data_IF_356954157818
#
_entry.id   IF_356954157818
#
_cell.length_a   1.000
_cell.length_b   1.000
_cell.length_c   1.000
_cell.angle_alpha   90.00
_cell.angle_beta   90.00
_cell.angle_gamma   90.00
#
_symmetry.space_group_name_H-M   'P 1'
#
loop_
_entity.id
_entity.type
_entity.pdbx_description
1 polymer ?
#
# COMPACT_ATOMS: atom_id res chain seq x y z
N UNK A 1 84.18 2.98 -35.29
CA UNK A 1 83.97 1.85 -34.58
C UNK A 1 82.27 1.81 -34.40
N UNK A 2 81.89 2.10 -35.05
CA UNK A 2 79.82 2.43 -35.07
C UNK A 2 79.06 1.36 -34.69
N UNK A 3 78.51 1.58 -33.60
CA UNK A 3 77.86 0.10 -33.01
C UNK A 3 76.04 0.34 -33.37
N UNK A 4 75.85 -0.45 -33.82
CA UNK A 4 74.53 -0.71 -34.28
C UNK A 4 73.42 -1.51 -33.12
N UNK A 5 72.84 -0.62 -32.60
CA UNK A 5 71.42 -0.83 -31.88
C UNK A 5 70.42 -1.40 -32.79
N UNK A 6 70.26 -2.77 -32.53
CA UNK A 6 68.83 -3.64 -33.14
C UNK A 6 67.85 -3.46 -31.97
N UNK A 7 66.46 -2.94 -32.45
CA UNK A 7 65.33 -2.60 -31.63
C UNK A 7 64.55 -3.68 -32.47
N UNK A 8 64.47 -4.44 -31.10
CA UNK A 8 63.16 -5.56 -31.20
C UNK A 8 61.65 -5.09 -30.49
N UNK A 9 61.08 -5.00 -31.58
CA UNK A 9 59.40 -4.47 -31.46
C UNK A 9 58.29 -6.09 -31.43
N UNK A 10 58.18 -5.69 -29.86
CA UNK A 10 57.44 -7.00 -29.57
C UNK A 10 55.70 -6.90 -29.45
N UNK A 11 55.40 -7.08 -30.80
CA UNK A 11 53.78 -6.88 -30.88
C UNK A 11 53.04 -7.89 -30.20
N UNK A 12 52.40 -7.01 -29.05
CA UNK A 12 51.65 -7.89 -28.27
C UNK A 12 49.96 -7.55 -28.78
N UNK A 13 49.94 -9.40 -28.89
CA UNK A 13 48.09 -9.39 -30.03
C UNK A 13 47.28 -9.15 -28.69
N UNK A 14 46.55 -8.56 -28.24
CA UNK A 14 45.25 -8.27 -28.00
C UNK A 14 44.14 -8.91 -28.39
N UNK A 15 43.32 -10.21 -27.68
CA UNK A 15 42.83 -10.90 -28.32
C UNK A 15 41.43 -10.36 -26.93
N UNK A 16 40.61 -9.62 -27.94
CA UNK A 16 39.76 -9.17 -27.43
C UNK A 16 38.56 -10.46 -27.53
N UNK A 17 37.82 -11.45 -26.12
CA UNK A 17 37.28 -12.40 -25.87
C UNK A 17 35.52 -11.03 -25.88
N UNK A 18 34.92 -10.94 -26.54
CA UNK A 18 33.94 -10.29 -26.25
C UNK A 18 32.99 -10.64 -25.64
N UNK A 19 32.91 -10.81 -24.41
CA UNK A 19 31.72 -11.12 -23.86
C UNK A 19 30.40 -10.76 -24.43
N UNK A 20 29.57 -11.71 -25.39
CA UNK A 20 28.31 -11.25 -25.47
C UNK A 20 27.20 -10.77 -24.12
N UNK A 21 27.14 -10.16 -23.89
CA UNK A 21 26.21 -10.01 -22.87
C UNK A 21 24.73 -10.73 -23.04
N UNK A 22 24.19 -11.24 -22.31
CA UNK A 22 22.83 -12.53 -22.50
C UNK A 22 21.75 -11.16 -22.42
N UNK A 23 21.04 -11.21 -23.14
CA UNK A 23 19.71 -10.03 -23.14
C UNK A 23 18.86 -10.50 -21.96
N UNK A 24 18.52 -9.70 -21.14
CA UNK A 24 17.76 -9.77 -20.21
C UNK A 24 16.58 -11.07 -20.39
N UNK A 25 15.98 -12.09 -19.91
CA UNK A 25 15.23 -12.96 -20.11
C UNK A 25 13.96 -11.85 -20.56
N UNK A 26 13.20 -12.42 -21.32
CA UNK A 26 11.48 -11.59 -21.68
C UNK A 26 10.99 -11.45 -20.28
N UNK A 27 10.17 -10.60 -19.91
CA UNK A 27 9.26 -10.38 -18.59
C UNK A 27 8.16 -11.03 -18.95
N UNK A 28 8.18 -11.51 -17.38
CA UNK A 28 6.79 -12.58 -17.63
C UNK A 28 5.50 -11.92 -18.21
N UNK A 29 4.65 -12.48 -18.93
CA UNK A 29 3.38 -11.95 -19.38
C UNK A 29 2.60 -11.27 -17.98
N UNK A 30 2.43 -10.37 -18.29
CA UNK A 30 1.46 -9.43 -17.25
C UNK A 30 0.47 -10.34 -16.75
N UNK A 31 0.10 -10.72 -15.37
CA UNK A 31 -1.23 -11.34 -14.82
C UNK A 31 -2.59 -10.55 -15.60
N UNK A 32 -3.01 -11.93 -15.63
CA UNK A 32 -4.17 -11.97 -16.43
C UNK A 32 -5.36 -11.44 -15.15
N UNK A 33 -6.07 -10.19 -15.11
CA UNK A 33 -7.48 -9.98 -13.99
C UNK A 33 -8.56 -10.82 -14.08
N UNK A 34 -8.70 -11.65 -12.78
CA UNK A 34 -10.23 -12.10 -13.15
C UNK A 34 -11.27 -11.19 -13.37
N UNK A 35 -11.17 -10.55 -13.24
CA UNK A 35 -12.37 -9.17 -13.50
C UNK A 35 -11.39 -7.75 -13.29
N UNK A 36 -12.03 -6.53 -13.87
CA UNK A 36 -11.82 -5.46 -14.15
C UNK A 36 -13.13 -4.92 -13.83
N UNK A 37 -13.19 -3.81 -13.27
CA UNK A 37 -14.17 -2.50 -13.54
C UNK A 37 -13.46 -1.18 -13.71
N UNK A 38 -13.93 -0.38 -14.70
CA UNK A 38 -13.41 0.98 -15.21
C UNK A 38 -14.16 2.12 -15.02
N UNK A 39 -13.78 3.12 -15.49
CA UNK A 39 -14.60 4.43 -14.92
C UNK A 39 -14.73 4.63 -13.82
N UNK A 40 -14.19 4.51 -12.61
CA UNK A 40 -13.60 5.17 -11.32
C UNK A 40 -12.91 6.25 -11.52
N UNK A 41 -13.12 6.96 -10.63
CA UNK A 41 -12.53 8.31 -10.25
C UNK A 41 -11.12 8.39 -9.30
N UNK A 42 -9.76 8.30 -9.60
CA UNK A 42 -8.85 7.93 -8.59
C UNK A 42 -8.89 7.03 -7.19
N UNK A 43 -9.68 5.86 -7.71
CA UNK A 43 -9.83 4.69 -6.90
C UNK A 43 -8.42 4.37 -6.03
N UNK A 44 -8.32 4.20 -4.46
CA UNK A 44 -7.32 4.59 -3.82
C UNK A 44 -7.40 2.94 -3.16
N UNK A 45 -8.23 3.12 -2.22
CA UNK A 45 -8.72 1.78 -1.31
C UNK A 45 -9.43 0.56 -1.72
N UNK A 46 -9.40 -0.80 -1.35
CA UNK A 46 -10.18 -1.49 -1.77
C UNK A 46 -10.28 -2.54 -0.49
N UNK A 47 -11.36 -2.13 0.18
CA UNK A 47 -11.09 -3.18 1.49
C UNK A 47 -12.86 -4.18 1.35
N UNK A 48 -12.39 -5.39 1.58
CA UNK A 48 -13.19 -6.63 1.75
C UNK A 48 -13.90 -6.64 3.19
N UNK A 49 -15.45 -6.10 3.16
CA UNK A 49 -16.07 -6.38 4.78
C UNK A 49 -16.67 -7.92 4.70
N UNK A 50 -15.95 -8.73 5.59
CA UNK A 50 -16.27 -9.87 5.43
C UNK A 50 -17.37 -10.15 6.17
N UNK A 51 -18.49 -9.31 6.93
CA UNK A 51 -19.73 -9.60 7.65
C UNK A 51 -20.71 -9.19 6.57
N UNK A 52 -20.70 -8.12 6.12
CA UNK A 52 -21.55 -7.50 5.18
C UNK A 52 -21.02 -8.49 3.53
N UNK A 53 -20.22 -8.96 3.53
CA UNK A 53 -19.95 -9.63 2.19
C UNK A 53 -19.59 -9.04 0.73
N UNK A 54 -19.35 -7.49 1.22
CA UNK A 54 -19.12 -6.14 0.40
C UNK A 54 -17.55 -6.30 0.06
N UNK A 55 -17.65 -5.70 -1.08
CA UNK A 55 -16.04 -4.95 -1.37
C UNK A 55 -16.49 -3.52 -1.56
N UNK A 56 -16.03 -2.28 -0.53
CA UNK A 56 -15.43 -1.08 -0.49
C UNK A 56 -14.75 -0.90 -1.24
N UNK A 57 -14.90 0.45 -2.02
CA UNK A 57 -13.51 1.31 -2.58
C UNK A 57 -13.65 2.83 -2.66
N UNK A 58 -12.99 3.08 -2.09
CA UNK A 58 -12.92 4.83 -2.21
C UNK A 58 -12.33 5.38 -3.56
N UNK A 59 -13.03 6.48 -3.67
CA UNK A 59 -12.30 6.98 -4.94
C UNK A 59 -12.39 8.59 -4.39
N UNK A 60 -11.20 9.07 -4.60
CA UNK A 60 -10.56 10.42 -4.75
C UNK A 60 -11.46 11.70 -5.03
N UNK A 61 -11.76 11.34 -6.90
CA UNK A 61 -12.51 12.28 -7.68
C UNK A 61 -12.06 13.66 -7.11
N UNK A 62 -10.83 13.78 -7.29
CA UNK A 62 -10.08 15.06 -7.32
C UNK A 62 -8.41 14.84 -7.16
N UNK A 63 -8.20 15.90 -6.42
CA UNK A 63 -6.48 15.90 -6.20
C UNK A 63 -6.73 15.42 -4.86
N UNK A 64 -5.85 14.51 -4.59
CA UNK A 64 -4.93 13.52 -3.06
C UNK A 64 -5.22 14.97 -1.94
N UNK A 65 -5.40 16.09 -2.21
CA UNK A 65 -5.63 16.95 -0.59
C UNK A 65 -6.85 18.13 -1.34
N UNK A 66 -7.68 17.93 -2.24
CA UNK A 66 -8.75 19.01 -2.00
C UNK A 66 -10.27 18.28 -1.03
N UNK A 67 -10.25 19.63 -0.29
CA UNK A 67 -11.47 19.58 0.29
C UNK A 67 -12.71 20.34 0.05
N UNK A 68 -13.19 19.54 -1.27
CA UNK A 68 -14.13 19.71 -2.01
C UNK A 68 -15.58 19.11 -1.76
N UNK A 69 -15.37 17.93 -1.27
CA UNK A 69 -16.32 17.11 -0.79
C UNK A 69 -16.97 15.94 -1.96
N UNK A 70 -16.32 16.16 -3.01
CA UNK A 70 -16.25 15.24 -4.20
C UNK A 70 -16.77 14.05 -3.97
N UNK A 71 -15.24 13.21 -3.21
CA UNK A 71 -14.94 11.61 -2.75
C UNK A 71 -16.19 11.14 -2.37
N UNK A 72 -16.03 9.78 -2.89
CA UNK A 72 -17.25 8.72 -2.25
C UNK A 72 -16.32 7.07 -2.28
N UNK A 73 -17.30 6.80 -1.25
CA UNK A 73 -17.71 4.83 -1.47
C UNK A 73 -18.58 4.54 -2.82
N UNK A 74 -17.78 3.55 -3.29
CA UNK A 74 -18.00 2.42 -3.89
C UNK A 74 -18.25 1.36 -3.04
N UNK A 75 -19.56 0.59 -3.68
CA UNK A 75 -20.01 -1.02 -2.91
C UNK A 75 -20.17 -2.00 -4.30
N UNK A 76 -19.42 -2.41 -4.19
CA UNK A 76 -19.03 -3.94 -5.01
C UNK A 76 -19.95 -5.18 -3.99
N UNK A 77 -20.09 -6.35 -5.61
CA UNK A 77 -19.65 -7.52 -4.48
C UNK A 77 -18.87 -7.91 -5.21
N UNK A 78 -17.98 -9.46 -4.29
CA UNK A 78 -16.70 -10.05 -4.33
C UNK A 78 -16.17 -10.74 -5.93
N UNK A 79 -17.49 -10.52 -6.93
CA UNK A 79 -17.26 -10.64 -7.97
C UNK A 79 -17.12 -9.93 -8.87
N UNK A 80 -17.15 -8.50 -8.23
CA UNK A 80 -16.27 -7.34 -9.17
C UNK A 80 -17.79 -6.43 -9.72
N UNK A 81 -19.24 -7.06 -9.69
CA UNK A 81 -20.45 -6.55 -9.93
C UNK A 81 -20.51 -4.99 -9.07
N UNK A 82 -21.14 -4.14 -9.93
CA UNK A 82 -21.62 -2.86 -9.09
C UNK A 82 -22.75 -2.95 -8.42
N UNK A 83 -22.97 -2.58 -7.25
CA UNK A 83 -23.82 -2.58 -6.13
C UNK A 83 -24.28 -1.07 -6.09
N UNK A 84 -23.43 -0.52 -6.13
CA UNK A 84 -23.43 1.01 -6.02
C UNK A 84 -22.28 1.80 -6.07
N UNK A 85 -22.18 2.84 -6.91
CA UNK A 85 -20.93 3.66 -7.86
C UNK A 85 -21.05 4.47 -6.75
N UNK A 86 -21.66 5.07 -6.21
CA UNK A 86 -21.94 6.00 -5.12
C UNK A 86 -22.68 5.94 -3.71
N UNK A 87 -21.95 4.56 -3.19
CA UNK A 87 -22.79 4.09 -1.75
C UNK A 87 -22.60 4.73 -0.58
N UNK A 88 -21.47 6.04 -0.72
CA UNK A 88 -21.54 7.12 0.16
C UNK A 88 -21.50 8.12 -0.68
N UNK A 89 -21.16 9.25 -0.13
CA UNK A 89 -20.20 10.72 -0.67
C UNK A 89 -20.45 11.71 0.06
N UNK A 90 -19.92 12.81 -0.25
CA UNK A 90 -19.63 13.72 0.82
C UNK A 90 -18.34 13.71 1.77
N UNK A 91 -17.49 13.01 0.75
CA UNK A 91 -15.93 12.68 1.34
C UNK A 91 -15.52 13.92 0.65
N UNK A 92 -13.64 14.39 1.30
CA UNK A 92 -13.11 15.18 0.40
C UNK A 92 -11.95 14.37 -0.50
N UNK A 93 -11.16 13.47 0.37
CA UNK A 93 -9.94 12.66 -0.52
C UNK A 93 -10.03 11.20 0.15
N UNK A 94 -10.97 9.90 0.19
CA UNK A 94 -11.03 9.24 0.58
C UNK A 94 -10.06 8.41 0.23
N UNK A 95 -9.35 7.60 1.89
CA UNK A 95 -8.49 6.68 1.29
C UNK A 95 -8.75 5.17 1.88
N UNK A 96 -7.73 4.79 3.14
CA UNK A 96 -7.97 3.66 3.31
C UNK A 96 -9.51 3.29 4.18
N UNK A 97 -9.50 2.21 4.18
CA UNK A 97 -10.77 1.76 4.72
C UNK A 97 -10.81 0.64 5.54
N UNK A 98 -11.45 0.80 6.74
CA UNK A 98 -11.79 -0.50 7.73
C UNK A 98 -13.14 -0.79 8.43
N UNK A 99 -13.65 -1.91 8.62
CA UNK A 99 -14.67 -1.57 9.36
C UNK A 99 -14.47 -2.26 10.98
N UNK A 100 -15.18 -1.85 12.18
CA UNK A 100 -15.65 -2.08 12.78
C UNK A 100 -17.09 -2.16 13.71
N UNK A 101 -17.57 -3.04 14.08
CA UNK A 101 -18.87 -2.55 14.78
C UNK A 101 -20.38 -2.03 13.63
N UNK A 102 -19.92 -2.56 12.40
CA UNK A 102 -21.09 -2.39 11.39
C UNK A 102 -20.93 -1.14 10.98
N UNK A 103 -19.78 -0.36 11.23
CA UNK A 103 -18.86 0.94 10.64
C UNK A 103 -18.02 0.89 9.70
N UNK A 104 -18.16 1.47 8.64
CA UNK A 104 -16.86 1.06 7.79
C UNK A 104 -16.36 2.54 8.47
N UNK A 105 -15.23 2.75 8.65
CA UNK A 105 -14.18 3.78 8.96
C UNK A 105 -13.33 4.15 7.94
N UNK A 106 -13.19 5.68 7.67
CA UNK A 106 -12.15 6.46 6.39
C UNK A 106 -10.99 7.36 6.86
N UNK A 107 -10.29 6.68 6.43
CA UNK A 107 -9.30 8.24 6.50
C UNK A 107 -9.38 8.85 4.92
N UNK A 108 -10.20 10.15 5.23
CA UNK A 108 -10.42 11.71 4.51
C UNK A 108 -9.65 12.76 5.23
N UNK A 109 -8.22 12.90 4.24
CA UNK A 109 -7.42 13.95 4.73
C UNK A 109 -6.97 14.16 5.98
N UNK A 110 -7.43 14.88 6.80
CA UNK A 110 -7.58 15.30 8.16
C UNK A 110 -8.33 15.17 8.96
N UNK A 111 -9.31 14.25 8.31
CA UNK A 111 -10.28 13.84 9.49
C UNK A 111 -10.55 12.53 9.54
N UNK A 112 -11.07 10.93 10.41
CA UNK A 112 -11.96 10.08 10.02
C UNK A 112 -13.32 10.16 10.24
N UNK A 113 -13.95 9.83 9.06
CA UNK A 113 -15.05 9.38 9.16
C UNK A 113 -15.63 8.09 8.98
N UNK A 114 -16.60 7.90 9.82
CA UNK A 114 -17.79 6.84 10.39
C UNK A 114 -18.69 6.31 9.68
N UNK A 115 -18.81 5.65 8.42
CA UNK A 115 -20.09 5.30 7.91
C UNK A 115 -20.72 3.84 8.23
N UNK A 116 -22.36 3.87 8.67
CA UNK A 116 -22.84 2.89 9.01
C UNK A 116 -23.26 2.21 7.37
N UNK A 117 -22.65 0.85 7.65
CA UNK A 117 -22.67 -0.29 6.30
C UNK A 117 -23.65 -0.62 6.12
N UNK A 118 -25.10 -1.02 6.64
CA UNK A 118 -26.52 -1.02 6.34
C UNK A 118 -27.11 -0.01 5.31
N UNK A 119 -26.36 1.69 5.63
CA UNK A 119 -27.67 2.72 4.84
C UNK A 119 -26.60 3.34 4.08
N UNK A 120 -25.25 3.01 4.45
CA UNK A 120 -24.08 4.26 3.72
C UNK A 120 -24.33 5.54 4.58
N UNK A 121 -24.79 5.98 5.47
CA UNK A 121 -25.15 6.88 5.95
C UNK A 121 -24.15 7.29 6.93
N UNK A 122 -23.30 8.71 6.61
CA UNK A 122 -22.22 9.38 7.38
C UNK A 122 -22.75 9.14 9.16
N UNK A 123 -22.10 8.34 9.98
CA UNK A 123 -22.17 8.90 11.37
C UNK A 123 -21.47 9.32 12.35
N UNK A 124 -20.76 9.82 11.91
CA UNK A 124 -19.34 10.49 12.54
C UNK A 124 -18.12 10.80 11.74
N UNK A 125 -17.68 11.85 12.00
CA UNK A 125 -16.47 12.70 11.77
C UNK A 125 -16.03 13.16 12.89
N UNK A 126 -14.59 12.95 12.58
CA UNK A 126 -13.16 12.69 14.00
C UNK A 126 -12.28 13.79 13.35
N UNK A 127 -12.14 14.98 13.70
CA UNK A 127 -11.34 15.77 12.73
C UNK A 127 -10.28 15.33 13.43
N UNK A 128 -8.81 15.45 13.24
CA UNK A 128 -7.87 15.19 13.67
C UNK A 128 -6.93 16.03 13.84
N UNK A 129 -6.68 16.63 15.07
CA UNK A 129 -5.78 17.79 15.19
C UNK A 129 -4.30 17.73 14.78
N UNK A 130 -3.53 18.69 13.27
CA UNK A 130 -2.25 18.56 13.33
C UNK A 130 -1.67 17.63 12.10
N UNK A 131 -3.24 16.70 11.56
CA UNK A 131 -2.92 15.62 10.67
C UNK A 131 -2.80 16.64 8.97
N UNK A 132 -1.83 16.03 8.48
CA UNK A 132 -1.20 16.67 7.27
C UNK A 132 -2.32 15.88 6.10
N UNK A 133 -2.01 14.87 5.95
CA UNK A 133 -2.23 13.44 4.96
C UNK A 133 -2.76 12.31 5.34
N UNK A 134 -3.66 11.81 6.22
CA UNK A 134 -4.16 10.72 6.66
C UNK A 134 -4.23 9.99 5.33
N UNK A 135 -3.89 8.74 5.59
CA UNK A 135 -3.45 7.67 3.91
C UNK A 135 -4.41 6.29 4.79
N UNK A 136 -4.09 5.59 5.59
CA UNK A 136 -4.44 4.91 6.17
C UNK A 136 -5.44 4.40 7.56
N UNK A 137 -5.99 3.09 7.52
CA UNK A 137 -6.40 3.43 8.74
C UNK A 137 -6.30 1.48 9.03
N UNK A 138 -6.70 0.83 10.46
CA UNK A 138 -6.72 0.03 10.77
C UNK A 138 -7.91 -0.01 11.98
N UNK A 139 -8.29 -1.22 12.64
CA UNK A 139 -9.06 -1.03 13.73
C UNK A 139 -8.83 -2.12 14.56
N UNK A 140 -8.99 -2.13 15.96
CA UNK A 140 -8.58 -2.63 16.89
C UNK A 140 -10.15 -3.20 17.47
N UNK A 141 -9.86 -4.60 17.86
CA UNK A 141 -10.71 -5.20 18.72
C UNK A 141 -11.84 -4.30 19.80
N UNK A 142 -10.84 -3.67 20.23
CA UNK A 142 -11.73 -2.66 21.42
C UNK A 142 -11.97 -1.90 20.58
N UNK A 143 -12.48 -1.47 19.31
CA UNK A 143 -12.58 0.19 18.78
C UNK A 143 -12.42 0.83 18.52
N UNK A 144 -10.71 1.12 18.89
CA UNK A 144 -9.78 1.84 18.98
C UNK A 144 -9.51 1.79 16.87
N UNK A 145 -9.67 2.89 16.37
CA UNK A 145 -9.00 2.99 15.09
C UNK A 145 -7.64 3.88 14.88
N UNK A 146 -6.79 3.10 14.38
CA UNK A 146 -5.07 4.08 13.89
C UNK A 146 -5.41 4.55 12.54
N UNK A 147 -4.39 5.42 12.60
CA UNK A 147 -4.72 5.82 11.07
C UNK A 147 -3.04 6.72 11.11
N UNK A 148 -2.61 6.19 9.54
CA UNK A 148 -1.35 6.60 9.60
C UNK A 148 -1.19 8.20 8.57
N UNK A 149 -0.37 9.61 8.99
CA UNK A 149 -0.30 10.15 8.86
C UNK A 149 1.15 10.45 7.91
N UNK A 150 1.12 9.94 6.42
CA UNK A 150 2.20 9.89 5.66
C UNK A 150 3.28 11.27 5.40
N UNK A 151 2.60 12.41 5.75
CA UNK A 151 3.27 13.25 5.75
C UNK A 151 4.14 14.09 7.06
N UNK A 152 2.80 13.80 8.11
CA UNK A 152 3.28 14.23 9.55
C UNK A 152 3.98 13.07 9.87
N UNK A 153 4.61 12.18 9.59
CA UNK A 153 5.18 11.44 10.16
C UNK A 153 4.62 10.77 10.88
N UNK A 154 3.39 10.23 11.53
CA UNK A 154 2.29 10.16 12.38
C UNK A 154 1.87 8.94 12.67
N UNK A 155 1.14 8.29 13.49
CA UNK A 155 0.28 7.52 13.86
C UNK A 155 -0.31 7.87 14.73
N UNK A 156 -1.73 8.09 14.35
CA UNK A 156 -3.00 8.64 15.63
C UNK A 156 -3.89 7.40 16.05
N UNK A 157 -4.22 7.54 17.20
CA UNK A 157 -5.55 6.57 17.34
C UNK A 157 -6.97 7.23 17.74
N UNK A 158 -7.64 6.81 17.35
CA UNK A 158 -8.92 7.53 17.79
C UNK A 158 -9.51 6.68 18.66
N UNK A 159 -10.09 6.92 19.92
CA UNK A 159 -11.31 5.99 20.72
C UNK A 159 -12.15 7.13 21.65
N UNK A 160 -13.10 7.17 21.25
CA UNK A 160 -14.81 7.64 22.18
C UNK A 160 -14.61 8.71 21.54
N UNK A 161 -14.22 8.70 19.92
CA UNK A 161 -14.81 10.28 19.39
C UNK A 161 -13.35 11.38 19.53
N UNK A 162 -12.32 10.83 20.19
CA UNK A 162 -11.41 12.03 20.08
C UNK A 162 -9.71 11.05 19.64
N UNK A 163 -9.57 12.05 18.76
CA UNK A 163 -7.83 11.30 18.21
C UNK A 163 -6.85 12.20 19.18
N UNK A 164 -5.88 11.18 19.01
CA UNK A 164 -4.57 11.87 19.78
C UNK A 164 -3.40 10.87 18.92
N UNK A 165 -2.24 11.22 19.30
CA UNK A 165 -0.66 10.67 18.80
C UNK A 165 -0.70 8.98 19.53
N UNK A 166 -0.54 8.12 18.89
CA UNK A 166 0.10 6.88 19.16
C UNK A 166 1.65 6.85 18.87
N UNK A 167 2.03 7.30 17.85
CA UNK A 167 3.62 7.20 17.87
C UNK A 167 4.36 8.56 16.79
N UNK A 168 5.09 9.32 16.81
CA UNK A 168 5.22 10.13 16.33
C UNK A 168 6.68 10.26 16.01
N UNK A 169 7.44 11.02 14.60
CA UNK A 169 8.77 11.38 14.20
C UNK A 169 9.02 10.46 13.61
N UNK A 170 10.31 10.20 12.19
CA UNK A 170 10.45 10.00 10.73
C UNK A 170 11.69 8.55 11.50
N UNK A 171 12.43 9.19 12.23
CA UNK A 171 13.04 7.88 12.98
C UNK A 171 12.11 6.61 13.70
N UNK A 172 11.14 6.69 13.95
CA UNK A 172 9.68 5.95 14.92
C UNK A 172 9.01 5.28 13.46
N UNK A 173 8.32 6.22 12.62
CA UNK A 173 7.44 5.81 11.91
C UNK A 173 7.74 5.84 10.35
N UNK A 174 9.27 6.57 10.00
CA UNK A 174 9.46 6.59 8.59
C UNK A 174 8.68 7.42 7.85
N UNK A 175 8.23 7.11 6.48
CA UNK A 175 6.77 7.34 5.96
C UNK A 175 5.93 6.81 6.13
N UNK A 176 4.82 6.59 7.19
CA UNK A 176 4.24 5.60 6.98
C UNK A 176 2.85 5.80 6.44
N UNK A 177 2.53 4.73 5.92
CA UNK A 177 0.82 4.22 4.69
C UNK A 177 0.47 3.47 5.33
N UNK A 178 0.22 2.06 4.48
CA UNK A 178 0.03 1.32 4.91
C UNK A 178 -0.56 0.73 6.64
N UNK A 179 -1.51 0.26 7.22
CA UNK A 179 -1.42 -0.07 8.85
C UNK A 179 -2.90 -1.34 8.43
N UNK A 180 -2.48 -2.40 9.41
CA UNK A 180 -3.00 -3.11 9.89
C UNK A 180 -2.89 -3.54 11.41
N UNK A 181 -4.09 -3.89 12.36
CA UNK A 181 -4.09 -4.60 13.46
C UNK A 181 -3.91 -5.71 13.18
N UNK A 182 -3.02 -6.87 13.89
CA UNK A 182 -2.57 -7.81 14.27
C UNK A 182 -1.81 -8.44 14.78
N UNK A 183 -2.92 -9.56 16.03
CA UNK A 183 -2.28 -10.26 17.08
C UNK A 183 -1.80 -9.14 18.15
N UNK A 184 -2.53 -8.12 18.53
CA UNK A 184 -1.79 -7.12 19.61
C UNK A 184 -1.25 -5.76 19.16
N UNK A 185 -0.47 -5.87 18.13
CA UNK A 185 0.13 -5.24 17.31
C UNK A 185 -0.37 -4.79 16.09
N UNK A 186 0.47 -3.02 16.14
CA UNK A 186 0.04 -2.62 14.56
C UNK A 186 1.09 -2.46 13.86
N UNK A 187 1.07 -3.18 13.12
CA UNK A 187 1.45 -2.97 11.40
C UNK A 187 1.46 -2.22 10.75
N UNK A 188 2.86 -1.94 10.21
CA UNK A 188 2.80 -0.21 9.50
C UNK A 188 3.93 -0.59 8.10
N UNK A 189 3.18 -0.19 7.56
CA UNK A 189 4.30 -0.53 6.10
C UNK A 189 4.55 0.96 5.83
N UNK A 190 5.94 0.98 5.19
CA UNK A 190 6.44 2.39 4.91
C UNK A 190 7.06 2.92 3.42
N UNK A 191 6.79 3.88 2.99
CA UNK A 191 7.09 4.20 1.68
C UNK A 191 8.76 4.12 1.31
N UNK A 192 9.31 4.30 2.75
CA UNK A 192 10.38 4.96 2.98
C UNK A 192 11.01 6.39 3.19
N UNK A 193 12.06 6.54 3.73
CA UNK A 193 12.76 7.94 3.95
C UNK A 193 12.40 9.00 3.06
N UNK A 194 11.73 9.86 3.39
CA UNK A 194 12.10 11.03 2.63
C UNK A 194 10.89 10.46 1.16
N UNK A 195 10.00 9.98 1.12
CA UNK A 195 9.45 9.11 0.27
C UNK A 195 8.63 10.48 -0.52
N UNK A 196 8.21 11.06 -0.26
CA UNK A 196 7.18 12.25 -0.19
C UNK A 196 7.78 13.50 -0.73
N UNK A 197 9.37 13.54 -0.47
CA UNK A 197 10.36 14.54 -0.28
C UNK A 197 10.67 15.06 -2.12
N UNK A 198 11.35 16.40 -2.34
CA UNK A 198 11.84 16.42 -3.89
C UNK A 198 12.80 15.25 -4.26
N UNK A 199 12.34 14.59 -5.45
CA UNK A 199 13.37 13.75 -5.60
C UNK A 199 14.57 14.49 -6.61
N UNK A 200 15.78 14.13 -6.44
CA UNK A 200 16.52 14.34 -7.55
C UNK A 200 16.84 13.79 -9.04
N UNK A 201 16.91 14.19 -9.91
CA UNK A 201 16.39 13.30 -10.99
C UNK A 201 17.67 11.87 -10.90
N UNK A 202 16.91 10.55 -11.11
CA UNK A 202 17.83 9.43 -10.79
C UNK A 202 17.80 8.62 -9.97
N UNK A 203 17.69 9.01 -8.79
CA UNK A 203 17.46 8.50 -7.57
C UNK A 203 16.70 7.24 -7.50
N UNK A 204 16.60 6.00 -7.21
CA UNK A 204 15.89 5.18 -7.54
C UNK A 204 15.06 5.55 -6.03
N UNK A 205 13.71 5.20 -6.17
CA UNK A 205 12.41 5.18 -5.22
C UNK A 205 12.94 4.85 -3.80
N UNK A 206 12.69 5.15 -2.84
CA UNK A 206 13.07 4.88 -1.05
C UNK A 206 12.42 3.88 -0.87
N UNK A 207 12.92 2.77 -0.01
CA UNK A 207 12.51 1.69 -0.12
C UNK A 207 12.37 1.21 1.54
N UNK A 208 10.68 1.46 1.65
CA UNK A 208 10.40 1.06 3.06
C UNK A 208 10.27 -0.13 3.11
N UNK A 209 9.60 -0.68 4.27
CA UNK A 209 9.76 -1.74 5.31
C UNK A 209 8.46 -1.80 6.26
N UNK A 210 8.28 -3.48 6.70
CA UNK A 210 7.22 -3.58 7.89
C UNK A 210 8.10 -2.90 9.00
N UNK A 211 7.16 -2.61 9.73
CA UNK A 211 7.10 -2.36 11.33
C UNK A 211 6.27 -2.73 12.11
N UNK A 212 6.44 -2.89 12.99
CA UNK A 212 5.01 -3.58 14.16
C UNK A 212 5.31 -2.47 15.11
N UNK A 213 4.22 -2.34 16.22
CA UNK A 213 4.14 -1.47 17.53
C UNK A 213 3.47 -2.31 18.54
N UNK A 214 3.90 -2.60 19.64
CA UNK A 214 2.56 -3.29 20.39
C UNK A 214 1.96 -2.05 20.93
N UNK A 215 0.59 -2.71 20.40
CA UNK A 215 -0.50 -1.92 20.62
C UNK A 215 -0.25 -1.17 22.47
N UNK A 216 0.20 -1.88 23.44
CA UNK A 216 -0.25 -1.49 25.20
C UNK A 216 1.38 -0.88 25.54
N UNK A 217 2.29 -1.68 24.77
CA UNK A 217 3.51 -0.70 24.90
C UNK A 217 4.06 0.12 24.46
N UNK A 218 3.68 0.38 22.87
CA UNK A 218 4.31 0.82 21.86
C UNK A 218 5.82 0.86 21.55
N UNK A 219 6.18 -0.36 22.00
CA UNK A 219 7.49 -0.80 21.59
C UNK A 219 7.28 -0.86 19.81
N UNK A 220 8.77 -0.09 19.52
CA UNK A 220 8.45 -0.95 18.33
C UNK A 220 9.11 -1.71 17.57
N UNK A 221 9.56 -2.96 16.87
CA UNK A 221 9.95 -3.91 15.94
C UNK A 221 10.33 -3.41 14.80
N UNK A 222 11.35 -3.74 14.07
CA UNK A 222 11.43 -3.77 12.40
C UNK A 222 10.78 -5.57 12.01
N UNK A 223 10.23 -5.65 11.48
CA UNK A 223 9.41 -6.80 10.24
C UNK A 223 10.33 -7.39 9.85
N UNK A 224 10.98 -6.78 9.09
CA UNK A 224 11.25 -6.96 7.43
C UNK A 224 13.01 -6.29 7.58
N UNK A 225 14.34 -7.07 7.83
CA UNK A 225 15.13 -6.54 7.75
C UNK A 225 15.42 -5.88 6.53
N UNK A 226 15.88 -6.39 5.13
CA UNK A 226 15.42 -5.79 3.93
C UNK A 226 14.54 -5.20 3.96
N UNK A 227 14.67 -3.98 3.01
CA UNK A 227 13.77 -3.18 2.07
C UNK A 227 12.70 -3.98 0.82
N UNK A 228 11.53 -3.20 1.08
CA UNK A 228 10.35 -4.32 0.33
C UNK A 228 10.14 -3.45 -0.40
N UNK A 229 9.75 -2.18 -0.57
CA UNK A 229 9.31 -1.02 -1.56
C UNK A 229 8.73 -0.14 -1.08
N UNK A 230 8.11 0.51 -1.87
CA UNK A 230 7.11 1.53 -1.35
C UNK A 230 5.45 1.26 -0.80
N UNK A 231 5.46 0.45 0.74
CA UNK A 231 4.30 -0.35 0.68
C UNK A 231 3.28 0.86 0.93
N UNK A 232 1.59 0.16 0.43
CA UNK A 232 0.92 0.93 0.41
C UNK A 232 -0.03 -0.01 1.30
N UNK A 233 -0.74 -0.80 0.52
CA UNK A 233 -1.61 -1.85 1.31
C UNK A 233 -1.40 -3.01 1.94
N UNK A 234 -1.30 -3.35 3.26
CA UNK A 234 -1.20 -4.42 4.18
C UNK A 234 -2.26 -5.74 4.51
N UNK A 235 -2.44 -6.78 3.99
CA UNK A 235 -3.10 -7.65 3.87
C UNK A 235 -2.71 -8.96 4.58
N UNK A 236 -2.89 -9.50 5.55
CA UNK A 236 -2.58 -11.10 6.90
C UNK A 236 -2.82 -12.25 5.45
N UNK A 237 -1.81 -12.53 5.44
CA UNK A 237 -1.84 -14.17 4.61
C UNK A 237 -2.53 -15.30 5.23
N UNK A 238 -3.00 -14.86 6.71
CA UNK A 238 -3.50 -15.90 7.41
C UNK A 238 -2.57 -17.20 8.03
N UNK A 239 -1.00 -16.88 7.85
CA UNK A 239 -0.38 -17.95 8.71
C UNK A 239 0.70 -16.99 9.61
N UNK A 240 0.55 -15.88 9.87
CA UNK A 240 1.20 -15.05 10.57
C UNK A 240 2.48 -14.18 9.86
N UNK A 241 2.36 -14.30 7.81
CA UNK A 241 3.13 -13.03 7.34
C UNK A 241 2.07 -12.52 6.79
N UNK A 242 2.33 -11.76 5.86
CA UNK A 242 1.46 -10.55 5.21
C UNK A 242 1.64 -10.27 4.07
N UNK A 243 0.67 -10.28 3.08
CA UNK A 243 0.47 -9.69 1.80
C UNK A 243 0.95 -8.08 1.39
N UNK A 244 1.25 -6.75 0.70
CA UNK A 244 1.75 -5.94 0.83
C UNK A 244 1.77 -5.42 -1.18
N UNK A 245 1.37 -4.41 -1.22
CA UNK A 245 1.39 -3.77 -2.52
C UNK A 245 2.76 -2.94 -2.30
N UNK A 246 3.77 -3.09 -3.19
CA UNK A 246 4.82 -1.87 -3.60
C UNK A 246 4.46 -1.26 -4.58
N UNK A 247 4.12 -0.07 -4.52
CA UNK A 247 3.38 0.70 -5.11
C UNK A 247 4.34 1.08 -5.90
N UNK A 248 5.87 1.61 -5.54
CA UNK A 248 6.94 1.64 -6.42
C UNK A 248 7.85 1.26 -7.79
N UNK A 249 7.07 -0.43 -7.14
CA UNK A 249 7.00 -1.70 -7.61
C UNK A 249 6.96 -2.24 -8.60
N UNK A 250 5.03 -1.58 -8.38
CA UNK A 250 4.26 -2.20 -9.06
C UNK A 250 3.64 -3.43 -8.63
N UNK A 251 3.65 -3.71 -7.72
CA UNK A 251 3.79 -5.58 -7.80
C UNK A 251 2.99 -5.76 -5.88
N UNK A 252 2.56 -7.50 -5.56
CA UNK A 252 2.39 -7.46 -4.75
C UNK A 252 3.29 -8.59 -4.23
N UNK A 253 3.53 -7.87 -3.11
CA UNK A 253 4.93 -8.70 -1.93
C UNK A 253 4.10 -9.83 -1.13
N UNK A 254 5.00 -11.04 -1.03
CA UNK A 254 4.23 -11.43 0.46
C UNK A 254 5.66 -11.32 1.06
N UNK A 255 5.52 -11.19 2.21
CA UNK A 255 6.40 -10.74 3.60
C UNK A 255 5.72 -12.14 4.44
N UNK A 256 6.91 -13.25 4.59
CA UNK A 256 6.44 -14.49 5.38
C UNK A 256 6.45 -13.91 6.95
N UNK A 257 5.83 -14.67 8.02
CA UNK A 257 6.49 -14.35 9.39
C UNK A 257 7.73 -14.10 9.90
N UNK A 258 8.85 -14.91 9.09
CA UNK A 258 10.63 -14.40 9.62
C UNK A 258 10.40 -13.37 9.08
N UNK A 259 9.50 -12.43 8.25
CA UNK A 259 10.12 -11.15 7.48
C UNK A 259 11.32 -11.27 6.47
N UNK A 260 11.14 -12.78 5.64
CA UNK A 260 11.89 -13.00 4.41
C UNK A 260 10.63 -12.44 3.61
N UNK A 261 10.94 -11.58 2.40
CA UNK A 261 9.83 -11.29 1.30
C UNK A 261 10.21 -11.59 0.07
N UNK A 262 8.97 -11.52 -0.86
CA UNK A 262 9.51 -12.40 -2.12
C UNK A 262 8.19 -11.58 -3.33
N UNK A 263 8.32 -11.41 -4.58
CA UNK A 263 7.05 -10.99 -5.69
C UNK A 263 6.31 -12.21 -5.52
N UNK A 264 5.32 -12.03 -5.74
CA UNK A 264 4.39 -12.63 -5.97
C UNK A 264 3.38 -12.73 -6.98
N UNK A 265 3.21 -11.10 -7.42
CA UNK A 265 2.26 -10.83 -8.91
C UNK A 265 3.74 -9.78 -9.25
N UNK A 266 3.48 -9.36 -10.29
CA UNK A 266 4.00 -8.21 -10.76
C UNK A 266 2.37 -7.17 -11.42
N UNK A 267 2.31 -6.25 -10.96
CA UNK A 267 1.08 -5.40 -11.36
C UNK A 267 1.40 -4.68 -12.99
N UNK A 268 0.28 -4.94 -13.59
CA UNK A 268 0.67 -3.69 -14.76
C UNK A 268 0.64 -2.60 -14.80
N UNK A 269 0.73 -1.36 -13.81
CA UNK A 269 0.80 -0.53 -12.97
C UNK A 269 1.24 -0.08 -11.61
N UNK A 270 1.31 0.84 -10.96
CA UNK A 270 1.10 0.87 -9.52
C UNK A 270 -0.37 0.37 -9.08
N UNK A 271 -0.05 -0.17 -8.33
CA UNK A 271 -1.73 -0.44 -7.52
C UNK A 271 -1.64 -0.04 -6.11
N UNK A 272 -2.79 0.48 -5.49
CA UNK A 272 -2.57 1.43 -4.38
C UNK A 272 -2.90 0.27 -3.02
N UNK A 273 -3.46 0.11 -1.53
CA UNK A 273 -4.18 0.09 -1.01
C UNK A 273 -5.26 -1.29 -1.37
N UNK A 274 -5.22 -2.28 -1.31
CA UNK A 274 -5.57 -3.32 -1.66
C UNK A 274 -6.44 -4.17 -0.90
N UNK A 275 -7.57 -4.84 -1.54
CA UNK A 275 -8.24 -5.58 -0.26
C UNK A 275 -7.99 -7.21 -0.81
N UNK A 276 -8.40 -7.95 0.14
CA UNK A 276 -8.17 -9.37 0.31
C UNK A 276 -9.31 -10.46 0.71
N UNK A 277 -9.80 -11.21 -0.18
CA UNK A 277 -10.49 -12.51 0.43
C UNK A 277 -10.17 -13.31 -0.22
N UNK A 278 -9.07 -13.62 1.35
CA UNK A 278 -8.45 -14.71 2.20
C UNK A 278 -8.77 -16.28 1.53
N UNK A 279 -10.03 -16.30 1.77
CA UNK A 279 -11.19 -17.61 1.53
C UNK A 279 -11.27 -18.06 -0.07
N UNK A 280 -10.68 -17.31 -0.90
CA UNK A 280 -10.83 -16.33 -2.61
C UNK A 280 -9.47 -16.83 -2.88
N UNK A 281 -8.34 -16.73 -2.27
CA UNK A 281 -7.16 -16.06 -2.40
C UNK A 281 -6.90 -14.71 -3.79
N UNK A 282 -7.93 -14.08 -3.80
CA UNK A 282 -8.25 -13.03 -4.38
C UNK A 282 -8.05 -11.66 -4.19
N UNK A 283 -6.93 -10.90 -4.57
CA UNK A 283 -6.91 -9.76 -4.29
C UNK A 283 -7.57 -8.50 -5.35
N UNK A 284 -7.48 -7.81 -4.70
CA UNK A 284 -8.60 -6.54 -5.30
C UNK A 284 -7.95 -5.17 -5.45
N UNK A 285 -7.10 -4.94 -6.34
CA UNK A 285 -6.58 -4.01 -6.58
C UNK A 285 -6.61 -2.66 -7.03
N UNK A 286 -6.91 -1.51 -6.49
CA UNK A 286 -7.27 -0.50 -7.12
C UNK A 286 -5.79 0.28 -7.97
N UNK A 287 -6.56 1.18 -8.96
CA UNK A 287 -5.13 1.44 -9.79
C UNK A 287 -5.58 3.28 -9.69
N UNK A 288 -5.13 3.94 -9.07
CA UNK A 288 -5.36 5.30 -8.67
C UNK A 288 -5.49 5.70 -10.19
N UNK A 289 -4.70 5.95 -10.69
CA UNK A 289 -3.75 7.04 -12.22
C UNK A 289 -4.50 5.94 -13.30
N UNK A 290 -5.45 4.83 -13.35
CA UNK A 290 -5.94 3.91 -13.77
C UNK A 290 -7.26 4.13 -14.15
N UNK A 291 -7.87 4.34 -12.73
CA UNK A 291 -9.00 4.65 -13.01
C UNK A 291 -10.15 3.63 -12.85
N UNK A 292 -9.36 2.21 -12.73
CA UNK A 292 -10.07 1.38 -12.85
C UNK A 292 -9.61 0.19 -11.40
N UNK A 293 -10.48 -0.80 -11.28
CA UNK A 293 -10.38 -1.71 -10.05
C UNK A 293 -10.15 -3.06 -10.43
N UNK A 294 -8.74 -3.70 -10.11
CA UNK A 294 -8.35 -5.30 -11.43
C UNK A 294 -8.46 -6.31 -9.88
N UNK A 295 -9.29 -7.53 -9.96
CA UNK A 295 -9.05 -8.61 -9.14
C UNK A 295 -7.85 -9.69 -10.31
N UNK A 296 -7.03 -10.31 -8.88
CA UNK A 296 -6.22 -11.17 -9.39
C UNK A 296 -6.23 -12.26 -8.28
N UNK A 297 -6.20 -13.60 -8.60
CA UNK A 297 -6.13 -14.56 -8.36
C UNK A 297 -4.77 -15.21 -7.66
N UNK A 298 -3.98 -15.26 -6.66
CA UNK A 298 -2.97 -15.70 -6.09
C UNK A 298 -2.98 -17.27 -5.53
N UNK A 299 -4.02 -18.04 -6.07
CA UNK A 299 -3.52 -19.50 -5.98
C UNK A 299 -2.98 -19.93 -6.29
N UNK A 300 -2.05 -19.69 -7.52
CA UNK A 300 -0.94 -20.61 -8.11
C UNK A 300 1.02 -19.81 -7.81
N UNK A 301 0.23 -18.81 -6.84
CA UNK A 301 1.42 -18.16 -6.27
C UNK A 301 1.66 -18.14 -5.02
N UNK A 302 0.69 -18.16 -4.23
CA UNK A 302 0.80 -17.86 -2.56
C UNK A 302 0.26 -19.58 -2.01
N UNK A 303 1.33 -20.19 -1.84
CA UNK A 303 1.32 -21.28 -1.66
C UNK A 303 1.50 -21.69 -0.21
#
# INVERSE_FOLDING_TARGET
>A
MTVTRTIAICTLAFSATGAFAQAPPPAAPAPTAVWTVNDLHAPESAYYDAASGAVFVSSINGQVTDKDGNGYISRFTPDGRVVSLKWATGLNGPKGLRSAGGTLWVADIDQVVGIEIASGRIVQRVAVEGATFLNDLATAPDGTVYTSDSQGFRIYMIRDGKASVFVEGEDAVETPNGVLVDAGRLIVGTLGRAALGPRGGGAPPPAGRLLAFDLKTRQRTVLTADPVGGVDGIEPDGRGGYLVTDVFGSRIVHVTASGSARTLLQLPAAGADFGYIAARRLAIVPYLFGNNLAAYDLSSVLK
#
